data_IF_534012866836
#
_entry.id   IF_534012866836
#
_cell.length_a   1.000
_cell.length_b   1.000
_cell.length_c   1.000
_cell.angle_alpha   90.00
_cell.angle_beta   90.00
_cell.angle_gamma   90.00
#
_symmetry.space_group_name_H-M   'P 1'
#
loop_
_entity.id
_entity.type
_entity.pdbx_description
1 polymer ?
#
# COMPACT_ATOMS: atom_id res chain seq x y z
N UNK A 1 45.98 12.32 25.49
CA UNK A 1 45.56 12.19 24.29
C UNK A 1 44.75 10.57 24.36
N UNK A 2 44.71 9.86 24.83
CA UNK A 2 44.18 8.33 25.47
C UNK A 2 42.58 9.12 25.64
N UNK A 3 42.28 10.31 26.88
CA UNK A 3 41.39 10.90 27.25
C UNK A 3 39.99 11.74 26.60
N UNK A 4 40.99 12.14 25.37
CA UNK A 4 40.79 13.10 24.26
C UNK A 4 39.65 12.25 23.22
N UNK A 5 40.18 10.70 22.86
CA UNK A 5 40.02 10.00 22.17
C UNK A 5 38.33 9.63 22.61
N UNK A 6 38.60 8.87 24.01
CA UNK A 6 37.80 8.54 24.83
C UNK A 6 36.49 9.57 24.71
N UNK A 7 36.48 10.76 24.58
CA UNK A 7 35.40 11.69 24.53
C UNK A 7 34.87 12.09 23.22
N UNK A 8 35.51 12.05 22.03
CA UNK A 8 35.69 12.24 20.87
C UNK A 8 34.42 10.85 20.00
N UNK A 9 34.92 9.66 20.62
CA UNK A 9 33.97 8.82 20.37
C UNK A 9 32.88 8.48 21.10
N UNK A 10 32.85 9.05 22.23
CA UNK A 10 31.44 8.91 23.31
C UNK A 10 30.31 10.31 22.26
N UNK A 11 30.59 11.20 22.01
CA UNK A 11 30.15 12.29 21.37
C UNK A 11 29.47 11.46 19.72
N UNK A 12 30.37 10.88 19.02
CA UNK A 12 29.93 10.29 17.83
C UNK A 12 28.92 9.05 17.95
N UNK A 13 28.99 8.36 19.81
CA UNK A 13 28.00 7.10 19.76
C UNK A 13 26.54 8.38 19.97
N UNK A 14 26.51 8.71 20.67
CA UNK A 14 25.31 9.70 20.57
C UNK A 14 24.33 9.89 19.75
N UNK A 15 25.42 11.20 18.61
CA UNK A 15 24.92 11.43 17.69
C UNK A 15 24.29 10.31 16.48
N UNK A 16 25.21 9.16 16.68
CA UNK A 16 24.49 7.95 15.78
C UNK A 16 22.77 7.78 16.35
N UNK A 17 22.69 8.03 17.82
CA UNK A 17 21.66 7.01 18.49
C UNK A 17 20.17 8.59 18.10
N UNK A 18 20.94 9.64 18.13
CA UNK A 18 19.35 10.33 17.66
C UNK A 18 18.96 10.53 16.39
N UNK A 19 19.94 10.03 15.15
CA UNK A 19 19.61 9.51 13.51
C UNK A 19 18.77 8.72 13.91
N UNK A 20 18.96 7.42 13.93
CA UNK A 20 17.60 6.60 14.72
C UNK A 20 16.37 6.61 14.87
N UNK A 21 15.74 8.03 16.15
CA UNK A 21 15.27 8.11 16.25
C UNK A 21 14.10 9.47 15.62
N UNK A 22 14.84 10.10 15.04
CA UNK A 22 14.34 10.95 13.64
C UNK A 22 13.52 10.51 12.73
N UNK A 23 13.65 9.00 12.75
CA UNK A 23 12.93 8.21 11.99
C UNK A 23 11.86 7.52 12.14
N UNK A 24 11.66 7.85 13.55
CA UNK A 24 10.83 7.16 14.37
C UNK A 24 9.20 8.43 14.85
N UNK A 25 10.32 9.92 14.89
CA UNK A 25 9.53 10.89 15.51
C UNK A 25 8.42 11.88 13.93
N UNK A 26 7.79 10.75 13.11
CA UNK A 26 7.14 11.10 12.21
C UNK A 26 5.87 11.26 12.63
N UNK A 27 4.86 12.11 12.87
CA UNK A 27 3.59 12.16 12.79
C UNK A 27 2.87 10.95 12.74
N UNK A 28 2.60 10.14 13.25
CA UNK A 28 2.06 9.11 12.73
C UNK A 28 0.40 9.15 12.23
N UNK A 29 0.87 9.50 10.99
CA UNK A 29 -0.53 9.66 10.22
C UNK A 29 -1.24 8.25 9.91
N UNK A 30 -2.70 8.00 10.09
CA UNK A 30 -3.55 7.14 10.04
C UNK A 30 -4.18 7.27 8.75
N UNK A 31 -3.89 6.95 7.75
CA UNK A 31 -4.38 6.30 6.22
C UNK A 31 -4.30 4.99 5.33
N UNK A 32 -5.15 4.34 5.13
CA UNK A 32 -6.65 5.25 5.31
C UNK A 32 -6.99 4.41 6.95
N UNK A 33 -8.21 5.49 7.48
CA UNK A 33 -8.87 5.48 8.34
C UNK A 33 -10.22 5.04 7.97
N UNK A 34 -10.37 3.40 8.42
CA UNK A 34 -11.97 3.23 7.92
C UNK A 34 -12.54 3.42 8.70
N UNK A 35 -14.04 3.95 8.98
CA UNK A 35 -15.06 4.72 9.90
C UNK A 35 -16.11 3.48 9.80
N UNK A 36 -16.37 2.81 11.67
CA UNK A 36 -17.57 2.23 11.92
C UNK A 36 -19.11 2.48 10.76
N UNK A 37 -19.24 3.61 10.33
CA UNK A 37 -19.97 3.97 9.11
C UNK A 37 -19.68 3.55 7.60
N UNK A 38 -18.40 2.72 7.32
CA UNK A 38 -18.32 2.48 6.45
C UNK A 38 -17.30 3.58 5.76
N UNK A 39 -17.48 5.54 6.13
CA UNK A 39 -16.63 6.03 4.91
C UNK A 39 -15.38 5.80 5.63
N UNK A 40 -14.27 6.50 4.78
CA UNK A 40 -12.92 6.52 4.45
C UNK A 40 -12.47 7.61 5.06
N UNK A 41 -11.20 8.12 5.72
CA UNK A 41 -10.40 9.53 5.67
C UNK A 41 -9.42 9.16 5.05
N UNK A 42 -8.71 8.97 4.13
CA UNK A 42 -7.73 9.51 3.33
C UNK A 42 -6.51 10.82 3.96
N UNK A 43 -5.27 10.49 4.54
CA UNK A 43 -4.33 11.83 4.84
C UNK A 43 -3.17 11.40 4.11
N UNK A 44 -2.57 12.83 3.84
CA UNK A 44 -0.93 12.75 3.56
C UNK A 44 -0.74 13.81 4.00
N UNK A 45 0.49 13.84 5.10
CA UNK A 45 1.55 14.85 5.25
C UNK A 45 2.68 15.22 3.81
N UNK A 46 2.31 16.67 3.06
CA UNK A 46 2.75 17.30 2.33
C UNK A 46 2.70 18.42 2.65
N UNK A 47 3.53 19.31 3.40
CA UNK A 47 3.53 20.91 4.02
C UNK A 47 3.09 21.73 2.81
N UNK A 48 4.71 21.42 1.91
CA UNK A 48 4.86 22.33 0.73
C UNK A 48 4.22 22.28 -0.30
N UNK A 49 3.29 21.26 -0.66
CA UNK A 49 2.21 20.95 -1.61
C UNK A 49 1.21 22.23 -2.19
N UNK A 50 1.40 22.34 -3.15
CA UNK A 50 0.03 23.32 -3.62
C UNK A 50 -0.87 23.16 -3.82
N UNK A 51 -0.91 21.69 -4.36
CA UNK A 51 -2.26 20.74 -4.57
C UNK A 51 -2.17 19.64 -4.37
N UNK A 52 -3.01 18.89 -3.32
CA UNK A 52 -3.31 17.16 -3.39
C UNK A 52 -4.19 17.13 -4.06
N UNK A 53 -4.41 15.85 -4.66
CA UNK A 53 -6.12 15.22 -4.86
C UNK A 53 -5.94 13.92 -4.58
N UNK A 54 -7.12 12.84 -4.36
CA UNK A 54 -7.10 11.46 -4.36
C UNK A 54 -7.78 10.95 -5.54
N UNK A 55 -7.22 10.18 -6.22
CA UNK A 55 -8.07 9.56 -6.93
C UNK A 55 -8.36 7.64 -6.89
N UNK A 56 -9.35 7.37 -6.94
CA UNK A 56 -10.12 6.08 -6.58
C UNK A 56 -11.15 5.52 -7.20
N UNK A 57 -11.49 4.02 -7.44
CA UNK A 57 -12.73 3.47 -7.61
C UNK A 57 -13.63 3.67 -7.02
N UNK A 58 -13.51 4.51 -5.76
CA UNK A 58 -14.61 4.75 -4.98
C UNK A 58 -15.05 6.10 -5.26
N UNK A 59 -14.34 6.80 -6.03
CA UNK A 59 -14.79 8.02 -6.48
C UNK A 59 -15.98 8.47 -7.48
N UNK A 60 -16.31 7.16 -8.17
CA UNK A 60 -16.86 7.13 -9.59
C UNK A 60 -18.14 6.10 -9.52
N UNK A 61 -19.01 6.02 -9.87
CA UNK A 61 -20.12 5.09 -10.18
C UNK A 61 -19.87 4.15 -11.53
N UNK A 62 -19.07 4.93 -12.57
CA UNK A 62 -18.92 4.13 -13.85
C UNK A 62 -16.94 3.77 -13.68
N UNK A 63 -17.04 2.92 -13.89
CA UNK A 63 -15.64 2.24 -13.77
C UNK A 63 -14.63 2.50 -14.90
N UNK A 64 -15.10 3.62 -16.20
CA UNK A 64 -14.54 3.91 -17.21
C UNK A 64 -14.02 5.63 -16.65
N UNK A 65 -14.50 6.24 -15.26
CA UNK A 65 -14.22 7.21 -15.54
C UNK A 65 -13.37 7.31 -13.85
N UNK A 66 -12.25 7.29 -13.92
CA UNK A 66 -11.96 7.79 -12.70
C UNK A 66 -11.06 8.97 -11.93
N UNK A 67 -12.12 9.47 -11.51
CA UNK A 67 -12.45 10.88 -11.28
C UNK A 67 -11.06 11.44 -9.94
N UNK A 68 -10.68 12.25 -9.90
CA UNK A 68 -9.69 12.94 -9.23
C UNK A 68 -10.64 13.86 -8.29
N UNK A 69 -10.35 13.71 -6.81
CA UNK A 69 -10.84 14.75 -6.25
C UNK A 69 -9.81 15.48 -5.10
N UNK A 70 -10.13 16.63 -5.07
CA UNK A 70 -9.16 17.53 -4.06
C UNK A 70 -9.16 17.53 -2.89
N UNK A 71 -8.16 17.09 -2.20
CA UNK A 71 -8.47 16.77 -0.74
C UNK A 71 -7.51 18.51 0.21
N UNK A 72 -8.77 18.42 1.59
CA UNK A 72 -8.11 19.69 1.98
C UNK A 72 -7.61 19.80 2.56
N UNK A 73 -6.38 20.79 2.77
CA UNK A 73 -4.84 21.08 3.63
C UNK A 73 -5.59 21.50 4.72
N UNK A 74 -5.04 21.34 6.32
CA UNK A 74 -5.00 21.97 7.47
C UNK A 74 -3.77 22.22 8.34
N UNK A 75 -4.26 22.68 9.10
CA UNK A 75 -3.02 23.85 9.72
C UNK A 75 -1.89 23.13 9.90
N UNK A 76 -2.00 22.03 9.93
CA UNK A 76 -0.62 21.09 10.56
C UNK A 76 0.03 20.62 9.09
N UNK A 77 -0.23 20.70 7.61
CA UNK A 77 -0.05 20.62 6.39
C UNK A 77 -0.48 19.49 6.07
N UNK A 78 -1.19 18.55 6.62
CA UNK A 78 -1.98 17.54 6.17
C UNK A 78 -2.81 17.65 5.70
N UNK A 79 -3.13 16.89 4.32
CA UNK A 79 -4.04 16.73 3.67
C UNK A 79 -5.28 15.63 3.64
N UNK A 80 -5.99 16.19 3.35
CA UNK A 80 -7.37 14.94 4.18
C UNK A 80 -8.61 15.08 3.00
N UNK A 81 -8.96 13.76 2.68
CA UNK A 81 -10.19 13.85 2.18
C UNK A 81 -11.23 12.16 3.10
N UNK A 82 -12.31 12.56 3.09
CA UNK A 82 -13.45 11.53 3.50
C UNK A 82 -14.21 11.45 2.90
N UNK A 83 -14.35 10.04 2.69
CA UNK A 83 -15.39 9.78 1.74
C UNK A 83 -16.87 9.73 1.86
N UNK A 84 -18.13 9.81 1.34
CA UNK A 84 -19.21 9.04 1.29
C UNK A 84 -19.21 7.47 1.96
N UNK A 85 -20.15 7.12 2.64
CA UNK A 85 -20.69 5.97 2.83
C UNK A 85 -20.14 5.01 2.04
N UNK A 86 -19.41 3.92 2.11
CA UNK A 86 -18.54 3.05 0.70
C UNK A 86 -19.62 1.71 0.89
N UNK A 87 -19.83 0.77 -0.07
CA UNK A 87 -20.47 -0.15 0.15
C UNK A 87 -18.92 -1.43 0.60
N UNK A 88 -19.42 -2.41 0.72
CA UNK A 88 -18.85 -3.25 1.44
C UNK A 88 -17.94 -3.88 0.18
N UNK A 89 -16.25 -3.78 -0.36
CA UNK A 89 -15.95 -4.13 -1.61
C UNK A 89 -14.16 -3.86 -1.27
N UNK A 90 -13.29 -4.25 -1.97
CA UNK A 90 -12.07 -3.71 -2.12
C UNK A 90 -12.04 -2.38 -3.04
N UNK A 91 -11.44 -1.64 -2.77
CA UNK A 91 -10.93 -0.11 -3.48
C UNK A 91 -9.58 0.21 -3.29
N UNK A 92 -9.60 0.61 -4.65
CA UNK A 92 -8.03 1.14 -5.03
C UNK A 92 -8.01 2.31 -5.35
N UNK A 93 -6.83 2.90 -4.66
CA UNK A 93 -6.18 4.85 -5.13
C UNK A 93 -4.67 4.40 -5.30
N UNK A 94 -4.68 6.29 -5.31
CA UNK A 94 -3.19 6.89 -5.35
C UNK A 94 -3.84 8.32 -4.72
N UNK A 95 -2.77 9.47 -4.21
CA UNK A 95 -2.75 10.69 -4.36
C UNK A 95 -2.12 11.09 -5.64
N UNK A 96 -2.65 12.50 -5.72
CA UNK A 96 -2.07 13.23 -7.14
C UNK A 96 -1.32 14.54 -5.91
N UNK A 97 -0.14 14.63 -6.01
CA UNK A 97 1.00 15.80 -5.33
C UNK A 97 1.58 16.69 -6.65
N UNK A 98 0.93 17.82 -7.05
CA UNK A 98 1.38 18.90 -7.64
C UNK A 98 1.57 18.33 -8.97
N UNK A 99 0.56 16.78 -9.44
CA UNK A 99 0.17 16.54 -10.61
C UNK A 99 1.03 15.09 -10.91
N UNK A 100 2.15 14.39 -9.98
CA UNK A 100 2.62 13.75 -9.86
C UNK A 100 1.86 12.70 -8.64
N UNK A 101 1.65 11.57 -9.78
CA UNK A 101 0.63 10.02 -8.68
C UNK A 101 1.85 9.28 -7.97
N UNK A 102 1.56 9.33 -6.60
CA UNK A 102 2.10 8.41 -5.88
C UNK A 102 1.72 7.47 -5.11
N UNK A 103 1.78 6.70 -4.71
CA UNK A 103 1.14 5.76 -3.39
C UNK A 103 1.21 6.67 -2.08
N UNK A 104 0.21 6.12 -1.56
CA UNK A 104 -0.28 6.54 0.19
C UNK A 104 1.31 6.06 1.03
N UNK A 105 2.17 6.57 1.20
CA UNK A 105 3.46 6.23 2.50
C UNK A 105 2.85 5.56 3.63
N UNK A 106 1.55 5.75 4.01
CA UNK A 106 0.92 5.39 5.30
C UNK A 106 0.53 3.85 5.39
N UNK A 107 -0.04 3.70 3.89
CA UNK A 107 -0.82 2.56 3.83
C UNK A 107 0.58 1.41 3.08
N UNK A 108 0.44 0.03 3.19
CA UNK A 108 1.95 -0.62 3.33
C UNK A 108 0.57 -1.28 2.28
N UNK A 109 0.00 -1.50 1.83
CA UNK A 109 -0.94 -2.32 1.12
C UNK A 109 -0.88 -1.65 -0.03
N UNK A 110 -0.26 -2.28 -0.52
CA UNK A 110 0.03 -1.66 -2.08
C UNK A 110 0.19 -3.02 -3.38
N UNK A 111 -0.94 -2.67 -4.55
CA UNK A 111 -0.97 -3.56 -5.48
C UNK A 111 -0.32 -2.95 -6.65
N UNK A 112 0.32 -3.87 -7.97
CA UNK A 112 0.85 -3.19 -8.55
C UNK A 112 0.19 -4.21 -9.95
N UNK A 113 -0.54 -3.55 -10.88
CA UNK A 113 -1.01 -3.62 -12.16
C UNK A 113 -0.34 -4.04 -13.38
N UNK A 114 0.48 -4.32 -14.13
CA UNK A 114 0.72 -4.51 -15.20
C UNK A 114 2.64 -3.13 -15.14
N UNK A 115 2.08 -2.31 -15.34
CA UNK A 115 3.08 -0.75 -15.01
C UNK A 115 2.60 -0.09 -13.80
N UNK A 116 1.07 0.25 -13.52
CA UNK A 116 0.48 0.59 -12.56
C UNK A 116 0.76 0.18 -10.57
N UNK A 117 0.92 1.11 -9.93
CA UNK A 117 1.27 0.97 -8.72
C UNK A 117 0.19 1.95 -7.83
N UNK A 118 -1.19 0.84 -7.25
CA UNK A 118 -1.65 1.77 -5.96
C UNK A 118 -1.83 1.44 -4.47
N UNK A 119 -2.11 2.09 -3.96
CA UNK A 119 -3.21 1.62 -2.13
C UNK A 119 -4.14 0.81 -2.66
N UNK A 120 -4.57 0.58 -1.77
CA UNK A 120 -6.17 -0.60 -1.37
C UNK A 120 -6.02 -0.62 -0.12
N UNK A 121 -7.88 -0.62 0.10
CA UNK A 121 -8.47 -1.22 1.54
C UNK A 121 -9.51 -1.39 1.03
N UNK A 122 -9.95 -2.16 2.09
CA UNK A 122 -11.22 -3.16 2.19
C UNK A 122 -12.06 -2.75 3.13
N UNK A 123 -13.43 -2.31 2.38
CA UNK A 123 -14.63 -2.20 3.27
C UNK A 123 -15.34 -3.53 3.70
N UNK A 124 -15.52 -3.71 5.56
CA UNK A 124 -15.84 -5.37 5.90
C UNK A 124 -17.12 -5.80 5.36
N UNK A 125 -17.09 -6.52 5.77
CA UNK A 125 -19.17 -6.99 5.14
C UNK A 125 -19.05 -7.97 3.85
N UNK A 126 -20.29 -8.45 3.39
CA UNK A 126 -20.46 -8.76 2.13
C UNK A 126 -19.30 -9.32 1.05
N UNK A 127 -19.28 -8.51 -0.12
CA UNK A 127 -18.11 -8.68 -0.80
C UNK A 127 -16.85 -8.51 -0.39
N UNK A 128 -16.60 -8.01 0.27
CA UNK A 128 -15.28 -7.30 1.29
C UNK A 128 -14.68 -8.26 1.70
N UNK A 129 -15.24 -9.28 3.02
CA UNK A 129 -15.24 -10.55 3.20
C UNK A 129 -13.97 -11.51 2.34
N UNK A 130 -14.66 -11.18 0.86
CA UNK A 130 -13.85 -12.17 -0.14
C UNK A 130 -12.36 -12.02 -0.20
N UNK A 131 -11.86 -10.27 0.36
CA UNK A 131 -10.80 -10.16 -0.28
C UNK A 131 -9.52 -10.33 1.34
N UNK A 132 -10.31 -10.41 2.57
CA UNK A 132 -9.92 -10.64 4.12
C UNK A 132 -9.24 -11.82 3.68
N UNK A 133 -8.24 -11.72 4.85
CA UNK A 133 -7.70 -13.08 5.38
C UNK A 133 -8.96 -13.44 6.34
N UNK A 134 -9.14 -15.13 5.70
CA UNK A 134 -10.56 -16.02 6.54
C UNK A 134 -10.04 -16.60 7.24
N UNK A 135 -10.50 -17.45 8.61
CA UNK A 135 -10.19 -18.03 9.14
C UNK A 135 -10.17 -20.00 8.39
N UNK A 136 -9.35 -19.89 7.05
CA UNK A 136 -9.75 -20.55 6.27
C UNK A 136 -8.53 -21.94 5.88
N UNK A 137 -8.40 -23.38 5.02
CA UNK A 137 -6.42 -23.71 4.75
C UNK A 137 -6.70 -22.28 3.69
N UNK A 138 -5.34 -22.01 3.82
CA UNK A 138 -4.69 -21.13 2.92
C UNK A 138 -4.21 -21.85 1.67
N UNK A 139 -3.80 -21.48 0.55
CA UNK A 139 -3.12 -21.85 -0.15
C UNK A 139 -1.39 -21.36 -0.38
N UNK A 140 -0.52 -21.67 -1.70
CA UNK A 140 0.61 -20.98 -2.01
C UNK A 140 1.01 -20.33 -2.81
N UNK A 141 1.29 -19.55 -2.77
CA UNK A 141 2.04 -18.50 -4.16
C UNK A 141 3.55 -18.45 -3.83
N UNK A 142 4.09 -19.19 -4.75
CA UNK A 142 5.36 -19.58 -5.25
C UNK A 142 5.75 -18.41 -6.33
N UNK A 143 6.66 -17.89 -6.45
CA UNK A 143 7.22 -16.66 -7.46
C UNK A 143 8.54 -17.39 -7.69
N UNK A 144 8.71 -17.72 -8.88
CA UNK A 144 10.08 -18.61 -9.92
C UNK A 144 10.61 -17.29 -11.36
N UNK A 145 11.66 -17.56 -11.10
CA UNK A 145 12.77 -17.21 -12.46
C UNK A 145 12.83 -18.81 -13.45
N UNK A 146 12.20 -17.89 -15.01
CA UNK A 146 12.40 -19.20 -15.33
C UNK A 146 12.85 -18.54 -16.75
N UNK A 147 14.17 -19.14 -17.66
CA UNK A 147 14.69 -18.63 -19.19
C UNK A 147 13.57 -19.14 -19.94
N UNK A 148 13.21 -18.26 -20.79
CA UNK A 148 12.10 -18.02 -21.98
C UNK A 148 12.83 -18.18 -22.86
N UNK A 149 12.74 -19.37 -24.15
CA UNK A 149 14.14 -19.22 -25.11
C UNK A 149 13.19 -18.52 -26.09
N UNK A 150 12.12 -18.57 -26.11
CA UNK A 150 10.64 -17.87 -27.29
C UNK A 150 11.20 -16.27 -26.97
N UNK A 151 11.09 -15.48 -25.99
CA UNK A 151 11.26 -14.12 -25.84
C UNK A 151 12.73 -13.99 -25.58
N UNK A 152 13.77 -14.52 -25.81
CA UNK A 152 15.51 -14.50 -25.53
C UNK A 152 15.96 -14.13 -24.22
N UNK A 153 14.60 -14.27 -22.65
CA UNK A 153 14.95 -13.60 -22.13
C UNK A 153 14.39 -14.21 -20.47
N UNK A 154 15.14 -14.08 -19.68
CA UNK A 154 14.51 -14.44 -18.00
C UNK A 154 13.24 -13.87 -17.60
N UNK A 155 12.18 -14.61 -17.27
CA UNK A 155 10.86 -14.07 -16.86
C UNK A 155 10.28 -14.55 -15.33
N UNK A 156 9.66 -13.75 -14.86
CA UNK A 156 9.30 -14.42 -13.60
C UNK A 156 7.18 -14.90 -13.77
N UNK A 157 7.28 -16.18 -13.35
CA UNK A 157 5.91 -16.42 -12.95
C UNK A 157 5.39 -16.52 -11.79
N UNK A 158 4.39 -16.48 -11.29
CA UNK A 158 3.75 -16.54 -10.00
C UNK A 158 2.75 -17.45 -10.15
N UNK A 159 2.93 -18.73 -9.75
CA UNK A 159 1.96 -19.69 -8.80
C UNK A 159 1.53 -19.89 -7.88
N UNK A 160 -0.05 -19.78 -8.14
CA UNK A 160 -0.57 -19.73 -6.84
C UNK A 160 -0.96 -21.64 -6.51
N UNK A 161 -1.03 -22.14 -5.21
CA UNK A 161 -1.77 -23.52 -5.41
C UNK A 161 -2.45 -23.94 -4.14
N UNK A 162 -3.33 -24.42 -4.70
CA UNK A 162 -4.64 -24.87 -3.35
C UNK A 162 -3.99 -24.98 -1.98
N UNK A 163 -4.27 -24.92 -0.99
CA UNK A 163 -3.92 -25.81 0.23
C UNK A 163 -4.30 -27.42 0.25
N UNK A 164 -2.97 -27.21 0.86
CA UNK A 164 -2.86 -29.23 0.59
C UNK A 164 -2.29 -29.77 -0.80
N UNK A 165 -2.31 -28.82 -1.59
CA UNK A 165 -1.25 -29.46 -2.73
C UNK A 165 -0.68 -29.85 -2.91
N UNK A 166 0.51 -29.68 -2.13
CA UNK A 166 2.36 -30.50 -2.10
C UNK A 166 2.10 -31.96 -1.57
N UNK A 167 0.52 -32.23 -0.15
CA UNK A 167 0.46 -33.75 -0.29
C UNK A 167 -0.27 -34.41 -1.09
N UNK A 168 -1.21 -33.89 -1.41
CA UNK A 168 -2.25 -34.33 -2.76
C UNK A 168 -1.81 -35.01 -4.04
N UNK A 169 -2.00 -35.97 -4.41
CA UNK A 169 -1.60 -36.39 -5.83
C UNK A 169 -3.08 -36.33 -6.74
N UNK A 170 -3.93 -35.56 -6.80
CA UNK A 170 -4.47 -35.10 -6.98
C UNK A 170 -4.25 -34.39 -8.80
N UNK A 171 -5.10 -34.47 -9.92
CA UNK A 171 -4.24 -33.34 -10.62
C UNK A 171 -5.44 -31.57 -10.96
N UNK A 172 -4.84 -30.92 -10.99
CA UNK A 172 -6.13 -29.86 -10.64
C UNK A 172 -5.82 -29.09 -12.17
N UNK A 173 -6.84 -28.90 -12.25
CA UNK A 173 -7.16 -27.57 -13.77
C UNK A 173 -6.05 -26.54 -13.61
N UNK A 174 -5.84 -25.57 -14.48
CA UNK A 174 -4.55 -24.99 -14.64
C UNK A 174 -5.39 -23.19 -15.05
N UNK A 175 -5.47 -22.34 -14.20
CA UNK A 175 -6.20 -20.99 -14.63
C UNK A 175 -4.75 -20.47 -15.26
N UNK A 176 -4.55 -19.77 -16.71
CA UNK A 176 -3.48 -18.83 -16.88
C UNK A 176 -4.07 -17.57 -16.70
N UNK A 177 -3.64 -16.16 -16.36
CA UNK A 177 -3.76 -14.94 -16.08
C UNK A 177 -3.22 -14.15 -16.51
#
# INVERSE_FOLDING_TARGET
MKKLFLLVAAVCVTLGASAQEALRSGSKIVSPEIHDNNSVTLRLFAPEAKKVMVAGNFLTTDEKDVTATEMTRNADGVWEYTSPVLRSELYNYNFIVDGVKICDPANVYVCRDVAAMFNIFIIDGDRGELYRVNDVPHGSVKRTWYNSPTLGKDRRITVYTPAGYEQSKEKYPVLYL
#
